data_IF_719955909855
#
_entry.id   IF_719955909855
#
_cell.length_a   1.000
_cell.length_b   1.000
_cell.length_c   1.000
_cell.angle_alpha   90.00
_cell.angle_beta   90.00
_cell.angle_gamma   90.00
#
_symmetry.space_group_name_H-M   'P 1'
#
loop_
_entity.id
_entity.type
_entity.pdbx_description
1 polymer ?
#
# COMPACT_ATOMS: atom_id res chain seq x y z
N UNK A 1 29.29 -43.67 56.29
CA UNK A 1 28.72 -45.12 56.03
C UNK A 1 27.52 -44.48 56.99
N UNK A 2 26.07 -44.68 55.91
CA UNK A 2 24.64 -45.45 56.64
C UNK A 2 23.96 -44.16 57.50
N UNK A 3 22.90 -43.94 57.51
CA UNK A 3 21.86 -44.48 56.63
C UNK A 3 20.19 -43.32 56.59
N UNK A 4 19.34 -43.45 55.80
CA UNK A 4 18.39 -43.17 55.33
C UNK A 4 17.48 -43.42 56.53
N UNK A 5 16.85 -42.25 56.80
CA UNK A 5 15.39 -42.00 57.19
C UNK A 5 13.94 -40.68 56.73
N UNK A 6 13.52 -41.95 55.89
CA UNK A 6 12.64 -40.46 55.13
C UNK A 6 11.42 -40.16 55.70
N UNK A 7 10.53 -39.02 56.04
CA UNK A 7 9.24 -39.02 55.92
C UNK A 7 8.71 -37.76 55.45
N UNK A 8 8.12 -38.22 54.31
CA UNK A 8 6.70 -37.50 53.65
C UNK A 8 5.42 -37.00 54.59
N UNK A 9 5.16 -36.11 54.14
CA UNK A 9 3.98 -35.12 53.60
C UNK A 9 3.98 -33.79 54.06
N UNK A 10 3.27 -32.41 52.75
CA UNK A 10 2.20 -33.01 52.42
C UNK A 10 2.53 -31.75 51.53
N UNK A 11 1.87 -31.87 50.22
CA UNK A 11 1.83 -30.59 49.29
C UNK A 11 0.34 -30.46 49.62
N UNK A 12 0.58 -29.09 49.65
CA UNK A 12 -0.83 -28.14 50.22
C UNK A 12 -0.52 -27.31 48.85
N UNK A 13 -1.67 -27.19 48.11
CA UNK A 13 -1.58 -26.72 46.62
C UNK A 13 -2.62 -25.58 47.05
N UNK A 14 -2.17 -24.45 47.70
CA UNK A 14 -2.73 -23.49 47.90
C UNK A 14 -2.88 -22.26 46.64
N UNK A 15 -3.63 -22.17 45.59
CA UNK A 15 -3.80 -21.55 44.38
C UNK A 15 -4.56 -20.35 44.48
N UNK A 16 -3.26 -19.40 45.24
CA UNK A 16 -3.93 -18.00 45.59
C UNK A 16 -4.12 -17.32 44.50
N UNK A 17 -5.02 -16.82 43.30
CA UNK A 17 -5.17 -16.22 41.94
C UNK A 17 -4.92 -15.35 42.19
N UNK A 18 -3.55 -14.48 42.18
CA UNK A 18 -3.43 -13.18 42.64
C UNK A 18 -3.32 -12.49 41.12
N UNK A 19 -4.78 -12.44 40.35
CA UNK A 19 -5.06 -11.41 39.27
C UNK A 19 -4.22 -9.81 39.36
N UNK A 20 -2.90 -10.05 38.96
CA UNK A 20 -1.90 -8.72 39.00
C UNK A 20 -2.83 -8.14 37.81
N UNK A 21 -3.21 -6.95 38.49
CA UNK A 21 -4.13 -5.81 37.74
C UNK A 21 -3.31 -5.22 36.57
N UNK A 22 -3.48 -5.38 35.44
CA UNK A 22 -2.59 -4.84 34.02
C UNK A 22 -2.56 -3.66 34.30
N UNK A 23 -1.56 -2.86 34.32
CA UNK A 23 -1.71 -1.12 34.58
C UNK A 23 -2.47 -1.00 33.00
N UNK A 24 -3.28 0.63 33.46
CA UNK A 24 -3.82 0.81 32.50
C UNK A 24 -3.21 1.35 31.12
N UNK A 25 -2.75 0.40 30.02
CA UNK A 25 -1.87 0.97 29.05
C UNK A 25 -1.86 2.14 28.58
N UNK A 26 -0.66 2.74 28.31
CA UNK A 26 -0.70 4.18 28.10
C UNK A 26 -1.41 4.44 26.87
N UNK A 27 -1.65 5.64 26.71
CA UNK A 27 -2.81 5.92 25.72
C UNK A 27 -1.81 5.74 24.13
N UNK A 28 -1.93 4.84 23.45
CA UNK A 28 -1.59 4.33 21.95
C UNK A 28 -2.01 5.51 20.97
N UNK A 29 -0.97 6.43 21.68
CA UNK A 29 -0.40 7.48 20.66
C UNK A 29 0.29 6.73 19.42
N UNK A 30 -0.23 6.92 18.07
CA UNK A 30 0.14 6.29 16.71
C UNK A 30 2.06 6.61 17.11
N UNK A 31 2.63 5.72 16.42
CA UNK A 31 4.16 6.13 16.37
C UNK A 31 4.22 7.54 15.88
N UNK A 32 4.90 8.33 15.31
CA UNK A 32 5.07 9.52 14.65
C UNK A 32 5.52 8.99 13.26
N UNK A 33 4.94 9.03 12.20
CA UNK A 33 5.70 8.67 10.55
C UNK A 33 7.21 8.61 10.72
N UNK A 34 7.97 7.38 10.21
CA UNK A 34 9.32 7.62 10.22
C UNK A 34 9.81 8.70 9.63
N UNK A 35 11.04 9.52 9.52
CA UNK A 35 11.45 10.69 8.29
C UNK A 35 11.78 9.70 7.16
N UNK A 36 11.16 10.44 6.39
CA UNK A 36 11.79 9.73 4.13
C UNK A 36 13.36 10.00 4.47
N UNK A 37 14.43 8.97 4.06
CA UNK A 37 15.50 9.02 4.18
C UNK A 37 15.75 9.20 2.88
N UNK A 38 16.65 9.68 2.21
CA UNK A 38 16.69 9.42 0.77
C UNK A 38 18.13 8.45 0.59
N UNK A 39 18.10 7.87 -0.95
CA UNK A 39 18.43 6.54 -1.16
C UNK A 39 17.54 5.57 -1.12
N UNK A 40 16.40 5.93 -0.77
CA UNK A 40 15.87 4.21 0.22
C UNK A 40 14.65 4.26 -0.58
N UNK A 41 13.70 3.02 -0.88
CA UNK A 41 12.60 2.81 -1.36
C UNK A 41 11.63 3.23 -0.41
N UNK A 42 10.73 3.15 -0.45
CA UNK A 42 9.42 3.71 0.15
C UNK A 42 7.95 3.27 -0.20
N UNK A 43 7.46 2.59 0.67
CA UNK A 43 5.93 2.06 0.68
C UNK A 43 4.79 2.85 0.77
N UNK A 44 3.60 3.00 0.31
CA UNK A 44 2.63 3.29 0.65
C UNK A 44 1.26 2.66 -0.26
N UNK A 45 0.51 2.38 0.86
CA UNK A 45 -1.05 1.90 0.48
C UNK A 45 -1.35 3.04 0.06
N UNK A 46 -3.13 2.80 -1.16
CA UNK A 46 -3.56 3.43 -1.63
C UNK A 46 -4.91 2.50 -1.44
N UNK A 47 -5.89 2.86 -0.33
CA UNK A 47 -7.11 1.72 -0.47
C UNK A 47 -8.19 2.61 -0.81
N UNK A 48 -9.01 2.64 -1.54
CA UNK A 48 -10.38 3.52 -2.16
C UNK A 48 -11.56 2.50 -2.46
N UNK A 49 -12.72 2.51 -1.81
CA UNK A 49 -13.95 1.76 -2.56
C UNK A 49 -14.54 2.05 -3.76
N UNK A 50 -13.91 3.46 -4.41
CA UNK A 50 -14.23 3.95 -5.30
C UNK A 50 -13.18 3.71 -7.01
N UNK A 51 -12.09 2.90 -6.34
CA UNK A 51 -11.17 2.70 -7.57
C UNK A 51 -9.86 3.51 -7.21
N UNK A 52 -8.90 3.41 -8.32
CA UNK A 52 -7.45 4.20 -7.71
C UNK A 52 -7.41 5.42 -7.57
N UNK A 53 -6.90 5.95 -6.89
CA UNK A 53 -6.97 7.35 -6.42
C UNK A 53 -5.39 8.35 -6.88
N UNK A 54 -5.53 8.08 -8.66
CA UNK A 54 -4.49 8.76 -9.36
C UNK A 54 -4.27 9.81 -8.63
N UNK A 55 -4.62 10.97 -7.84
CA UNK A 55 -4.21 12.44 -7.49
C UNK A 55 -3.57 12.36 -6.21
N UNK A 56 -4.10 11.51 -5.22
CA UNK A 56 -3.17 11.21 -4.24
C UNK A 56 -2.06 10.23 -4.52
N UNK A 57 -1.52 9.61 -5.74
CA UNK A 57 -0.30 8.88 -5.88
C UNK A 57 0.48 10.05 -6.42
N UNK A 58 -0.18 10.49 -7.43
CA UNK A 58 0.84 11.89 -7.89
C UNK A 58 1.40 12.83 -7.04
N UNK A 59 0.83 13.21 -6.01
CA UNK A 59 1.17 14.08 -4.86
C UNK A 59 1.94 13.44 -4.09
N UNK A 60 1.96 11.73 -3.53
CA UNK A 60 2.56 11.42 -3.01
C UNK A 60 4.11 11.03 -3.76
N UNK A 61 4.23 10.84 -5.15
CA UNK A 61 5.12 10.89 -5.68
C UNK A 61 6.14 12.40 -5.94
N UNK A 62 5.29 13.30 -6.09
CA UNK A 62 5.82 14.30 -6.53
C UNK A 62 6.49 15.59 -5.19
N UNK A 63 5.46 14.72 -3.81
CA UNK A 63 6.48 15.28 -2.32
C UNK A 63 7.08 14.62 -1.86
N UNK A 64 6.70 13.35 -1.73
CA UNK A 64 7.67 12.39 -1.15
C UNK A 64 8.52 11.66 -1.59
N UNK A 65 8.77 11.43 -2.41
CA UNK A 65 9.34 10.24 -3.07
C UNK A 65 10.41 11.30 -3.99
N UNK A 66 9.89 11.77 -4.89
CA UNK A 66 10.35 12.88 -6.13
C UNK A 66 11.41 11.73 -6.92
N UNK A 67 11.10 10.74 -6.98
CA UNK A 67 12.28 9.37 -8.06
C UNK A 67 12.90 10.04 -8.72
N UNK A 68 14.33 10.00 -9.50
CA UNK A 68 14.50 10.26 -10.96
C UNK A 68 14.28 10.05 -12.46
N UNK A 69 13.85 8.70 -12.30
CA UNK A 69 13.18 8.37 -13.39
C UNK A 69 11.78 7.33 -13.11
N UNK A 70 11.06 6.67 -13.81
CA UNK A 70 10.25 5.56 -13.94
C UNK A 70 10.69 4.51 -13.12
N UNK A 71 11.79 4.51 -13.36
CA UNK A 71 12.36 2.89 -12.94
C UNK A 71 12.20 2.96 -11.40
N UNK A 72 12.47 4.13 -11.10
CA UNK A 72 12.23 3.70 -9.35
C UNK A 72 10.63 4.13 -8.80
N UNK A 73 9.96 3.91 -9.59
CA UNK A 73 8.47 3.77 -9.23
C UNK A 73 8.32 2.11 -9.06
N UNK A 74 7.38 1.22 -8.69
CA UNK A 74 6.85 0.22 -8.62
C UNK A 74 5.57 0.14 -8.36
N UNK A 75 4.43 -0.71 -8.73
CA UNK A 75 3.11 -0.82 -8.59
C UNK A 75 2.56 -1.55 -8.81
N UNK A 76 1.79 -2.68 -7.57
CA UNK A 76 0.91 -3.70 -7.08
C UNK A 76 -0.12 -3.33 -7.15
N UNK A 77 -1.33 -3.97 -7.43
CA UNK A 77 -3.04 -3.72 -6.80
C UNK A 77 -3.52 -5.26 -6.45
N UNK A 78 -4.19 -5.24 -5.51
CA UNK A 78 -4.89 -6.55 -4.78
C UNK A 78 -6.62 -6.11 -5.35
N UNK A 79 -7.22 -7.00 -6.14
CA UNK A 79 -8.66 -6.15 -5.83
C UNK A 79 -9.28 -7.42 -6.61
N UNK A 80 -10.39 -8.18 -5.56
CA UNK A 80 -11.35 -9.22 -5.45
C UNK A 80 -12.44 -9.45 -6.85
N UNK A 81 -12.15 -8.71 -7.80
CA UNK A 81 -13.35 -8.23 -8.80
C UNK A 81 -13.58 -6.80 -9.27
N UNK A 82 -14.78 -7.03 -10.25
CA UNK A 82 -15.76 -5.65 -10.62
C UNK A 82 -16.11 -5.49 -9.07
N UNK A 83 -16.27 -4.02 -8.78
CA UNK A 83 -17.22 -3.15 -7.57
C UNK A 83 -16.05 -3.75 -6.47
N UNK A 84 -15.11 -4.55 -6.50
CA UNK A 84 -14.42 -4.94 -5.38
C UNK A 84 -13.50 -3.78 -4.68
N UNK A 85 -12.81 -3.37 -3.55
CA UNK A 85 -12.46 -3.02 -2.82
C UNK A 85 -10.82 -2.59 -3.52
N UNK A 86 -10.73 -1.61 -4.00
CA UNK A 86 -9.00 -1.62 -4.93
C UNK A 86 -8.37 -0.81 -3.74
N UNK A 87 -7.17 -2.03 -3.71
CA UNK A 87 -5.89 -1.41 -2.81
C UNK A 87 -4.66 -1.16 -3.61
N UNK A 88 -4.38 -0.71 -3.99
CA UNK A 88 -3.26 -0.36 -4.97
C UNK A 88 -1.29 -0.24 -3.71
N UNK A 89 -0.69 -0.60 -3.85
CA UNK A 89 0.86 -0.49 -3.32
C UNK A 89 1.81 -0.20 -4.45
N UNK A 90 2.36 1.33 -3.63
CA UNK A 90 3.15 1.77 -4.69
C UNK A 90 4.27 2.03 -3.69
N UNK A 91 5.45 1.01 -4.89
CA UNK A 91 6.72 1.86 -4.09
C UNK A 91 7.88 2.94 -4.65
N UNK A 92 8.29 3.25 -4.32
CA UNK A 92 9.12 4.71 -5.24
C UNK A 92 10.60 4.55 -4.21
N UNK A 93 11.66 4.81 -5.56
CA UNK A 93 13.02 5.45 -4.42
C UNK A 93 12.41 7.27 -4.20
N UNK A 94 13.48 7.16 -3.09
CA UNK A 94 13.57 8.47 -2.25
C UNK A 94 14.29 9.53 -2.57
N UNK A 95 14.72 10.03 -4.05
CA UNK A 95 15.23 10.43 -4.65
C UNK A 95 15.67 12.30 -4.12
N UNK A 96 14.46 12.81 -3.84
CA UNK A 96 14.72 14.23 -3.82
C UNK A 96 14.79 15.27 -4.68
N UNK A 97 14.69 14.34 -6.53
CA UNK A 97 15.01 14.80 -7.25
C UNK A 97 14.04 15.96 -8.07
N UNK A 98 14.40 17.33 -7.29
CA UNK A 98 13.30 18.65 -7.39
C UNK A 98 12.93 18.45 -9.11
N UNK A 99 14.19 18.68 -10.16
CA UNK A 99 13.72 18.35 -11.80
C UNK A 99 12.76 17.42 -12.03
N UNK A 100 11.97 16.17 -11.06
CA UNK A 100 11.81 15.17 -11.71
C UNK A 100 9.75 15.12 -11.70
N UNK A 101 9.30 15.26 -12.55
CA UNK A 101 7.69 15.46 -11.95
C UNK A 101 7.17 14.23 -12.55
N UNK A 102 5.93 14.10 -12.11
CA UNK A 102 4.97 12.30 -12.82
C UNK A 102 3.65 13.65 -12.64
N UNK A 103 2.96 12.79 -13.59
CA UNK A 103 1.40 13.14 -13.69
C UNK A 103 1.00 11.45 -13.66
N UNK A 104 -0.17 11.19 -12.97
CA UNK A 104 -0.62 9.76 -12.74
C UNK A 104 -1.86 10.29 -13.14
N UNK A 105 -2.66 9.20 -13.83
CA UNK A 105 -4.06 9.13 -14.61
C UNK A 105 -4.51 7.20 -14.56
N UNK A 106 -6.09 7.49 -14.25
CA UNK A 106 -6.81 6.43 -15.02
C UNK A 106 -6.84 6.34 -16.53
N UNK A 107 -6.70 5.44 -16.99
CA UNK A 107 -6.81 5.76 -18.51
C UNK A 107 -7.86 4.56 -18.65
N UNK A 108 -9.21 4.97 -18.52
CA UNK A 108 -10.61 4.09 -18.72
C UNK A 108 -10.81 3.79 -20.37
N UNK A 109 -10.76 2.30 -20.88
CA UNK A 109 -10.94 1.97 -22.05
C UNK A 109 -12.74 1.54 -22.51
N UNK A 110 -13.41 1.47 -21.59
CA UNK A 110 -14.50 1.22 -21.98
C UNK A 110 -14.57 -0.56 -21.80
N UNK A 111 -15.63 -1.32 -22.33
CA UNK A 111 -15.72 -3.16 -22.45
C UNK A 111 -15.30 -3.60 -23.54
N UNK A 112 -14.69 -2.49 -24.46
CA UNK A 112 -14.00 -3.38 -25.67
C UNK A 112 -12.81 -3.05 -26.15
N UNK A 113 -11.81 -2.31 -25.93
CA UNK A 113 -10.91 -2.06 -26.27
C UNK A 113 -9.46 -1.74 -25.42
N UNK A 114 -9.13 -2.91 -25.09
CA UNK A 114 -7.66 -2.45 -24.55
C UNK A 114 -6.51 -2.06 -24.87
N UNK A 115 -6.51 -2.46 -26.34
CA UNK A 115 -5.50 -2.79 -27.46
C UNK A 115 -4.94 -1.52 -27.93
N UNK A 116 -6.35 -0.56 -28.30
CA UNK A 116 -5.51 0.15 -29.04
C UNK A 116 -4.81 1.63 -28.52
N UNK A 117 -5.24 2.20 -27.23
CA UNK A 117 -5.00 3.26 -25.96
C UNK A 117 -3.91 2.91 -25.77
N UNK A 118 -3.61 1.20 -25.03
CA UNK A 118 -2.18 1.01 -24.19
C UNK A 118 -1.21 0.74 -25.56
N UNK A 119 -1.36 0.35 -26.72
CA UNK A 119 -0.12 0.64 -27.29
C UNK A 119 0.79 1.54 -28.00
N UNK A 120 0.38 2.62 -27.93
CA UNK A 120 1.17 4.09 -27.98
C UNK A 120 1.75 4.40 -26.33
N UNK A 121 1.21 3.61 -25.42
CA UNK A 121 2.12 4.52 -24.10
C UNK A 121 3.39 3.30 -24.31
N UNK A 122 3.01 1.69 -24.01
CA UNK A 122 3.85 0.94 -23.91
C UNK A 122 5.35 1.28 -24.88
N UNK A 123 5.31 2.39 -25.88
CA UNK A 123 6.70 2.74 -26.53
C UNK A 123 6.66 3.98 -25.93
N UNK A 124 5.94 4.63 -24.96
CA UNK A 124 6.55 6.03 -24.68
C UNK A 124 7.42 5.76 -23.61
N UNK A 125 8.68 6.13 -23.70
CA UNK A 125 9.81 6.11 -22.44
C UNK A 125 9.88 7.22 -21.39
N UNK A 126 8.42 7.68 -21.69
CA UNK A 126 8.46 8.53 -20.27
C UNK A 126 6.82 8.01 -19.68
N UNK A 127 6.56 7.15 -19.71
CA UNK A 127 5.24 6.53 -19.45
C UNK A 127 5.44 5.01 -19.06
N UNK A 128 5.07 5.07 -17.42
CA UNK A 128 4.69 3.68 -16.73
C UNK A 128 3.49 3.31 -16.93
N UNK A 129 2.92 2.02 -17.16
CA UNK A 129 1.84 1.60 -17.47
C UNK A 129 1.76 0.39 -15.76
N UNK A 130 0.57 0.80 -15.24
CA UNK A 130 0.49 0.51 -13.90
C UNK A 130 -0.14 -1.06 -13.54
N UNK A 131 -0.91 -1.34 -12.68
CA UNK A 131 -2.18 -2.11 -12.00
C UNK A 131 -3.54 -1.99 -13.55
N UNK A 132 -3.96 -3.15 -13.86
CA UNK A 132 -5.13 -2.71 -14.50
C UNK A 132 -6.44 -2.97 -13.47
N UNK A 133 -7.60 -1.98 -13.18
CA UNK A 133 -8.22 -1.90 -12.28
C UNK A 133 -9.86 -2.60 -13.12
N UNK A 134 -10.21 -3.28 -12.88
CA UNK A 134 -11.72 -3.48 -13.05
C UNK A 134 -12.76 -2.52 -12.74
N UNK A 135 -13.30 -2.00 -13.51
CA UNK A 135 -14.50 -0.94 -13.03
C UNK A 135 -15.53 -1.69 -12.47
N UNK A 136 -16.86 -0.96 -11.57
CA UNK A 136 -17.62 -1.41 -11.02
C UNK A 136 -19.00 -0.71 -11.92
N UNK A 137 -19.57 -1.88 -12.10
CA UNK A 137 -20.21 -2.00 -13.33
C UNK A 137 -21.97 -0.85 -13.15
N UNK A 138 -21.80 -1.56 -10.78
CA UNK A 138 -23.17 -1.06 -10.75
C UNK A 138 -23.03 0.75 -10.82
N UNK A 139 -22.23 1.84 -10.76
CA UNK A 139 -21.65 2.98 -10.66
C UNK A 139 -21.92 3.83 -12.54
N UNK A 140 -22.72 3.11 -13.20
CA UNK A 140 -23.10 3.47 -14.16
C UNK A 140 -22.61 5.15 -14.65
N UNK A 141 -22.53 6.19 -13.85
CA UNK A 141 -21.96 7.09 -14.46
C UNK A 141 -20.81 7.89 -13.84
N UNK A 142 -19.83 7.21 -13.74
CA UNK A 142 -18.58 7.38 -12.91
C UNK A 142 -17.51 7.10 -13.59
N UNK A 143 -16.21 7.90 -13.44
CA UNK A 143 -15.45 7.38 -14.32
C UNK A 143 -15.06 5.72 -13.35
N UNK A 144 -15.77 5.32 -12.55
CA UNK A 144 -15.24 4.12 -12.03
C UNK A 144 -16.15 3.30 -12.32
N UNK A 145 -16.85 3.25 -13.14
CA UNK A 145 -17.81 2.27 -14.30
C UNK A 145 -17.30 1.24 -15.26
N UNK A 146 -16.02 1.71 -15.89
CA UNK A 146 -15.08 1.34 -16.80
C UNK A 146 -13.75 0.98 -16.44
N UNK A 147 -13.56 -0.17 -17.07
CA UNK A 147 -11.92 -0.51 -16.97
C UNK A 147 -10.84 -0.04 -17.17
N UNK A 148 -9.98 -0.26 -16.81
CA UNK A 148 -9.03 1.08 -17.21
C UNK A 148 -7.46 0.35 -16.14
N UNK A 149 -6.70 1.43 -16.62
CA UNK A 149 -5.21 1.17 -16.15
C UNK A 149 -4.33 1.77 -16.20
N UNK A 150 -3.68 2.03 -14.82
CA UNK A 150 -3.02 3.29 -14.03
C UNK A 150 -2.35 3.40 -14.97
N UNK A 151 -1.70 4.83 -15.36
CA UNK A 151 -0.70 5.39 -16.11
C UNK A 151 -0.24 6.33 -15.40
N UNK A 152 1.50 6.29 -15.77
CA UNK A 152 2.40 7.31 -14.75
C UNK A 152 3.20 7.74 -15.95
N UNK A 153 3.13 9.25 -16.24
CA UNK A 153 3.87 9.70 -17.11
C UNK A 153 4.97 10.51 -16.72
N UNK A 154 6.04 10.28 -16.70
CA UNK A 154 6.83 11.44 -15.82
C UNK A 154 6.87 13.06 -17.11
N UNK A 155 6.30 14.21 -16.39
CA UNK A 155 6.10 15.60 -17.32
C UNK A 155 7.63 16.18 -17.01
N UNK A 156 8.88 15.75 -16.16
CA UNK A 156 9.41 16.37 -16.26
C UNK A 156 11.06 16.28 -15.64
#
# INVERSE_FOLDING_TARGET
>A
MRALLASAAALALGSSSAWAQVPPSAPNTPPAPAPVIAGQWYHKGFEDPAGPPPAAVEQWLNTTCQPKSLAGIQMFSIQSGHGGRWNLHVWCHVDKAAGSHYSVKLLSFGKAKFSAPVNDLVRNPKVRIGPFFLGNPAEGDKPAGDDGVLVIEQTR
#
